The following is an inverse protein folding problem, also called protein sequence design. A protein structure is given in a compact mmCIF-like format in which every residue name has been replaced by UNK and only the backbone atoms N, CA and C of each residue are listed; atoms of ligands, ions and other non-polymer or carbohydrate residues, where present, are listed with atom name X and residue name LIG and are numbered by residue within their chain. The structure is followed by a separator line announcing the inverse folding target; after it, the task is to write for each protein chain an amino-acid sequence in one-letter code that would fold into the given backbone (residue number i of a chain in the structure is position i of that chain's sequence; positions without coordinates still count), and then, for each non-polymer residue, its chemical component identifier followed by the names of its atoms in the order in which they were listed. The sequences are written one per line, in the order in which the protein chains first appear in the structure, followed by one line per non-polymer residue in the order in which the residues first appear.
data_IF_616413930324
#
_entry.id   IF_616413930324
#
_cell.length_a   1.000
_cell.length_b   1.000
_cell.length_c   1.000
_cell.angle_alpha   90.00
_cell.angle_beta   90.00
_cell.angle_gamma   90.00
#
_symmetry.space_group_name_H-M   'P 1'
#
loop_
_entity.id
_entity.type
_entity.pdbx_description
1 polymer ?
#
# COMPACT_ATOMS: atom_id res chain seq x y z
N UNK A 1 -22.41 -2.53 13.02
CA UNK A 1 -21.02 -1.61 14.02
C UNK A 1 -20.08 -2.76 13.85
N UNK A 2 -18.44 -2.09 13.26
CA UNK A 2 -17.38 -3.01 13.62
C UNK A 2 -17.14 -2.32 14.91
N UNK A 3 -16.78 -3.33 15.61
CA UNK A 3 -16.24 -2.94 17.24
C UNK A 3 -15.43 -2.45 16.81
N UNK A 4 -15.31 -1.43 18.21
CA UNK A 4 -13.96 -0.43 18.01
C UNK A 4 -12.68 -1.08 18.06
N UNK A 5 -12.02 -2.26 19.01
CA UNK A 5 -11.54 -2.92 18.92
C UNK A 5 -11.10 -3.86 17.98
N UNK A 6 -11.64 -4.36 16.87
CA UNK A 6 -11.52 -5.42 16.38
C UNK A 6 -10.22 -5.68 15.53
N UNK A 7 -9.57 -4.63 15.41
CA UNK A 7 -8.07 -4.67 15.18
C UNK A 7 -6.98 -4.07 15.98
N UNK A 8 -7.57 -4.40 17.47
CA UNK A 8 -6.19 -4.29 18.89
C UNK A 8 -5.25 -4.81 18.28
N UNK A 9 -4.05 -3.86 18.31
CA UNK A 9 -3.01 -4.14 18.35
C UNK A 9 -2.33 -4.77 16.75
N UNK A 10 -3.29 -4.65 16.00
CA UNK A 10 -2.26 -5.19 14.77
C UNK A 10 -2.07 -3.70 13.70
N UNK A 11 -1.18 -4.19 13.19
CA UNK A 11 0.06 -3.71 12.73
C UNK A 11 -0.24 -3.93 11.22
N UNK A 12 -0.42 -2.65 10.44
CA UNK A 12 -0.98 -2.21 9.01
C UNK A 12 -0.18 -1.57 8.35
N UNK A 13 0.98 -1.92 7.27
CA UNK A 13 1.02 -1.01 6.78
C UNK A 13 0.37 -0.04 5.47
N UNK A 14 -0.41 0.73 5.20
CA UNK A 14 -1.27 1.42 4.32
C UNK A 14 -0.22 1.86 3.25
N UNK A 15 0.19 1.37 1.95
CA UNK A 15 0.48 1.45 1.00
C UNK A 15 -0.54 2.50 -0.35
N UNK A 16 -0.04 3.35 -0.43
CA UNK A 16 -0.66 4.66 -1.27
C UNK A 16 -0.23 4.85 -2.57
N UNK A 17 -0.54 4.09 -3.69
CA UNK A 17 0.17 4.74 -5.08
C UNK A 17 -1.12 5.35 -5.96
N UNK A 18 -0.26 5.86 -7.02
CA UNK A 18 -0.73 6.92 -8.31
C UNK A 18 -2.44 6.57 -8.74
N UNK A 19 -3.32 6.59 -8.24
CA UNK A 19 -5.08 6.97 -8.75
C UNK A 19 -5.38 7.74 -8.27
N UNK A 20 -6.87 7.87 -8.99
CA UNK A 20 -6.95 9.77 -8.11
C UNK A 20 -7.87 8.96 -7.22
N UNK A 21 -7.82 7.84 -6.51
CA UNK A 21 -8.51 7.21 -5.64
C UNK A 21 -7.61 7.28 -4.52
N UNK A 22 -6.15 8.01 -4.78
CA UNK A 22 -5.89 8.08 -3.55
C UNK A 22 -6.41 9.13 -2.29
N UNK A 23 -7.22 10.23 -3.07
CA UNK A 23 -7.55 10.73 -2.45
C UNK A 23 -8.95 10.69 -1.34
N UNK A 24 -8.86 8.90 -1.25
CA UNK A 24 -9.84 8.75 -0.39
C UNK A 24 -9.49 7.68 0.77
N UNK A 25 -7.27 7.34 0.77
CA UNK A 25 -6.82 6.59 1.79
C UNK A 25 -6.88 7.37 2.82
N UNK A 26 -6.83 8.40 3.32
CA UNK A 26 -7.06 9.72 4.95
C UNK A 26 -8.29 8.75 5.33
N UNK A 27 -9.18 8.56 4.46
CA UNK A 27 -10.54 7.98 5.18
C UNK A 27 -10.22 6.85 5.41
N UNK A 28 -9.61 5.78 4.74
CA UNK A 28 -9.20 4.29 4.85
C UNK A 28 -8.09 4.48 6.23
N UNK A 29 -6.83 5.37 6.62
CA UNK A 29 -6.44 5.94 7.78
C UNK A 29 -7.24 5.88 9.34
N UNK A 30 -8.07 6.69 9.27
CA UNK A 30 -8.59 7.32 10.13
C UNK A 30 -9.61 5.92 10.79
N UNK A 31 -9.94 5.49 9.59
CA UNK A 31 -10.95 4.13 9.98
C UNK A 31 -10.31 2.88 10.83
N UNK A 32 -9.39 2.38 10.08
CA UNK A 32 -8.41 1.39 10.64
C UNK A 32 -7.49 1.85 11.99
N UNK A 33 -7.55 3.57 12.18
CA UNK A 33 -6.76 3.58 13.71
C UNK A 33 -8.26 3.63 15.17
N UNK A 34 -9.50 3.73 14.59
CA UNK A 34 -10.34 3.97 15.05
C UNK A 34 -11.18 2.59 15.50
N UNK A 35 -10.48 1.40 14.54
CA UNK A 35 -10.70 0.05 14.49
C UNK A 35 -9.69 -0.93 16.16
N UNK A 36 -8.78 0.62 16.03
CA UNK A 36 -7.47 -0.56 16.99
C UNK A 36 -6.42 -0.52 16.82
N UNK A 37 -6.28 -0.82 15.50
CA UNK A 37 -4.89 -0.57 14.43
C UNK A 37 -3.63 -0.16 14.82
N UNK A 38 -2.61 0.05 14.96
CA UNK A 38 -1.24 0.74 15.00
C UNK A 38 -1.27 0.50 13.08
N UNK A 39 -1.41 1.91 12.74
CA UNK A 39 -1.18 2.00 11.08
C UNK A 39 0.68 2.64 11.09
N UNK A 40 1.18 2.12 9.60
CA UNK A 40 2.01 2.84 9.01
C UNK A 40 2.07 3.50 8.04
N UNK A 41 2.10 4.26 6.89
CA UNK A 41 1.90 4.75 5.41
C UNK A 41 3.12 4.39 4.75
N UNK A 42 3.10 4.25 3.59
CA UNK A 42 4.02 4.40 2.75
C UNK A 42 3.26 5.03 1.21
N UNK A 43 4.09 6.25 0.45
CA UNK A 43 3.29 6.61 -0.31
C UNK A 43 4.15 6.84 -1.53
N UNK A 44 3.58 6.72 -2.63
CA UNK A 44 4.62 6.59 -4.08
C UNK A 44 4.90 8.08 -4.59
N UNK A 45 5.39 8.45 -4.86
CA UNK A 45 5.97 9.73 -5.36
C UNK A 45 4.32 10.72 -6.02
N UNK A 46 3.94 9.72 -7.25
CA UNK A 46 2.92 9.93 -8.16
C UNK A 46 1.98 10.28 -7.06
N UNK A 47 1.24 9.35 -5.96
CA UNK A 47 0.28 9.66 -5.05
C UNK A 47 0.53 11.01 -4.09
N UNK A 48 2.05 11.54 -3.85
CA UNK A 48 2.31 12.73 -3.23
C UNK A 48 1.68 13.77 -4.16
N UNK A 49 1.21 13.52 -4.83
CA UNK A 49 0.56 14.76 -6.33
C UNK A 49 -0.87 14.79 -5.65
N UNK A 50 -1.89 13.81 -5.09
CA UNK A 50 -3.16 13.58 -4.77
C UNK A 50 -3.23 13.95 -3.39
N UNK A 51 -2.56 13.23 -2.38
CA UNK A 51 -2.97 13.18 -0.91
C UNK A 51 -1.89 13.62 -0.61
N UNK A 52 -1.71 14.66 0.46
CA UNK A 52 -0.29 15.12 1.38
C UNK A 52 -0.05 14.22 2.34
N UNK A 53 1.34 13.83 2.24
CA UNK A 53 2.33 12.93 3.25
C UNK A 53 1.83 12.79 4.81
N UNK A 54 1.41 14.70 4.24
CA UNK A 54 1.44 15.04 6.20
C UNK A 54 0.02 14.58 6.59
N UNK A 55 -0.93 14.61 5.79
CA UNK A 55 -2.03 13.87 6.05
C UNK A 55 -2.00 12.56 7.16
N UNK A 56 -1.40 11.85 5.93
CA UNK A 56 -1.10 10.31 6.36
C UNK A 56 -0.54 10.40 7.76
N UNK A 57 0.25 11.17 7.99
CA UNK A 57 1.24 10.87 9.39
C UNK A 57 0.65 11.35 10.21
N UNK A 58 -0.66 12.48 9.92
CA UNK A 58 -1.14 13.09 11.26
C UNK A 58 -2.45 12.01 11.43
N UNK A 59 -3.02 11.72 10.69
CA UNK A 59 -3.76 10.59 11.23
C UNK A 59 -3.73 9.18 11.63
N UNK A 60 -2.51 8.43 10.79
CA UNK A 60 -1.78 7.34 11.14
C UNK A 60 -0.88 7.94 12.52
N UNK A 61 -0.77 8.90 13.07
CA UNK A 61 -0.20 9.18 14.16
C UNK A 61 2.05 8.55 13.75
N UNK A 62 2.21 8.71 12.73
CA UNK A 62 3.49 7.65 12.51
C UNK A 62 3.74 8.57 11.37
N UNK A 63 4.95 8.38 10.96
CA UNK A 63 5.91 9.20 9.56
C UNK A 63 5.05 8.39 8.41
N UNK A 64 5.11 9.06 7.50
CA UNK A 64 4.73 8.68 6.51
C UNK A 64 6.12 8.81 5.25
N UNK A 65 6.18 6.98 5.08
CA UNK A 65 7.58 7.32 4.38
C UNK A 65 7.42 6.99 2.87
N UNK A 66 8.63 7.49 2.29
CA UNK A 66 8.15 8.20 0.96
C UNK A 66 9.88 7.50 0.28
N UNK A 67 9.69 7.32 -1.06
CA UNK A 67 11.51 6.73 -1.44
C UNK A 67 12.44 7.59 -1.22
N UNK A 68 12.69 9.05 -0.87
CA UNK A 68 13.70 9.50 -0.33
C UNK A 68 14.19 8.87 1.25
N UNK A 69 13.50 8.11 1.74
CA UNK A 69 13.63 7.70 3.09
C UNK A 69 14.37 6.53 3.09
N UNK A 70 14.42 6.02 2.00
CA UNK A 70 14.65 4.21 1.51
C UNK A 70 16.16 4.49 2.41
N UNK A 71 16.77 5.17 2.18
CA UNK A 71 18.48 5.05 1.67
C UNK A 71 18.71 6.17 2.81
N UNK A 72 18.19 6.72 4.07
CA UNK A 72 18.30 7.14 4.90
C UNK A 72 19.26 7.21 6.36
N UNK A 73 20.59 7.54 6.51
CA UNK A 73 21.71 7.14 7.45
C UNK A 73 21.14 6.48 8.89
N UNK A 74 19.97 6.98 9.24
CA UNK A 74 19.18 6.61 10.44
C UNK A 74 19.45 5.11 10.65
N UNK A 75 19.20 4.69 9.79
CA UNK A 75 18.37 2.94 9.61
C UNK A 75 20.03 2.15 9.55
N UNK A 76 19.65 1.06 11.46
CA UNK A 76 20.40 0.29 11.75
C UNK A 76 20.19 -1.10 10.52
N UNK A 77 19.27 -0.93 9.40
CA UNK A 77 19.17 -2.14 8.52
C UNK A 77 17.95 -1.43 7.11
N UNK A 78 17.98 -1.87 6.13
CA UNK A 78 17.49 -0.94 5.06
C UNK A 78 15.49 -1.05 5.29
N UNK A 79 15.23 0.14 5.37
CA UNK A 79 14.03 0.76 5.45
C UNK A 79 12.61 -0.04 4.87
N UNK A 80 13.08 -0.66 3.46
CA UNK A 80 11.57 -1.56 3.32
C UNK A 80 11.63 -3.10 3.87
N UNK A 81 13.29 -3.58 4.29
CA UNK A 81 12.95 -4.53 5.41
C UNK A 81 12.49 -4.82 6.72
N UNK A 82 12.68 -3.36 7.09
CA UNK A 82 12.28 -3.10 8.46
C UNK A 82 10.65 -2.92 8.37
N UNK A 83 9.86 -2.30 7.25
CA UNK A 83 8.63 -2.31 7.15
C UNK A 83 8.01 -3.40 6.64
N UNK A 84 8.66 -4.58 6.13
CA UNK A 84 8.17 -5.34 5.63
C UNK A 84 7.88 -6.27 6.81
N UNK A 85 9.17 -6.43 7.71
CA UNK A 85 9.07 -7.46 8.88
C UNK A 85 7.88 -6.44 9.93
N UNK A 86 7.86 -5.49 9.89
CA UNK A 86 7.01 -4.83 11.00
C UNK A 86 5.38 -5.23 10.74
N UNK A 87 5.11 -5.04 9.57
CA UNK A 87 3.47 -5.53 8.97
C UNK A 87 3.26 -6.72 9.17
N UNK A 88 2.03 -6.40 10.01
CA UNK A 88 1.33 -8.06 10.33
C UNK A 88 0.04 -8.42 8.32
N UNK A 89 0.30 -7.08 8.21
CA UNK A 89 -1.41 -6.81 6.78
C UNK A 89 -0.35 -5.60 6.16
N UNK A 90 -0.22 -5.72 4.56
CA UNK A 90 -0.36 -4.63 4.09
C UNK A 90 -1.40 -4.40 3.25
N UNK A 91 -2.28 -3.38 3.00
CA UNK A 91 -3.13 -2.43 2.25
C UNK A 91 -2.85 -2.56 1.13
N UNK A 92 -2.25 -2.04 -0.08
CA UNK A 92 -2.16 -1.04 -1.47
C UNK A 92 -3.52 -0.94 -1.47
N UNK A 93 -3.52 0.58 -1.61
CA UNK A 93 -5.03 0.86 -1.81
C UNK A 93 -4.99 2.42 -1.98
N UNK A 94 -5.15 2.59 -3.02
CA UNK A 94 -5.05 2.65 -4.37
C UNK A 94 -4.15 1.61 -5.03
N UNK A 95 -4.54 0.43 -5.60
CA UNK A 95 -3.31 -0.03 -6.87
C UNK A 95 -3.15 0.58 -8.06
N UNK A 96 -2.15 1.08 -8.31
CA UNK A 96 -1.92 1.72 -9.56
C UNK A 96 -1.86 0.59 -10.47
N UNK A 97 -1.66 0.85 -12.19
CA UNK A 97 -1.34 0.09 -13.16
C UNK A 97 0.12 -0.45 -12.93
N UNK A 98 1.12 1.06 -12.57
CA UNK A 98 2.54 1.01 -12.38
C UNK A 98 2.59 0.09 -11.33
N UNK A 99 2.21 0.03 -10.19
CA UNK A 99 2.51 -0.26 -9.10
C UNK A 99 2.26 -2.10 -9.06
N UNK A 100 1.13 -2.50 -9.81
CA UNK A 100 0.97 -3.55 -10.02
C UNK A 100 1.82 -4.33 -10.85
N UNK A 101 2.23 -3.86 -12.29
CA UNK A 101 3.20 -3.39 -13.19
C UNK A 101 4.87 -4.44 -12.34
N UNK A 102 5.05 -3.24 -11.56
CA UNK A 102 6.76 -3.48 -10.95
C UNK A 102 6.45 -4.55 -10.00
N UNK A 103 5.11 -4.81 -9.12
CA UNK A 103 5.12 -6.19 -8.16
C UNK A 103 4.90 -7.15 -8.92
N UNK A 104 4.67 -7.50 -10.17
CA UNK A 104 4.21 -8.59 -11.37
C UNK A 104 5.67 -9.12 -12.01
N UNK A 105 5.94 -8.08 -11.92
CA UNK A 105 7.56 -8.32 -12.62
C UNK A 105 8.55 -8.48 -11.85
N UNK A 106 8.38 -8.45 -10.45
CA UNK A 106 9.42 -8.20 -9.73
C UNK A 106 10.58 -6.82 -9.36
N UNK A 107 10.03 -6.00 -9.95
CA UNK A 107 10.73 -4.98 -10.08
C UNK A 107 10.62 -4.26 -8.66
N UNK A 108 11.95 -3.97 -7.92
CA UNK A 108 12.49 -3.57 -6.63
C UNK A 108 12.62 -1.79 -6.78
N UNK A 109 12.09 -1.63 -7.41
CA UNK A 109 12.91 0.16 -7.98
C UNK A 109 11.46 1.18 -6.91
N UNK A 110 12.05 1.60 -5.85
CA UNK A 110 11.76 2.21 -5.16
C UNK A 110 11.21 1.45 -3.72
N UNK A 111 10.28 2.59 -2.92
CA UNK A 111 10.58 2.07 -1.81
C UNK A 111 8.99 0.84 -1.17
N UNK A 112 8.04 1.58 -1.67
CA UNK A 112 6.86 0.06 -1.73
C UNK A 112 7.31 -1.04 -2.57
N UNK A 113 7.64 -1.00 -3.37
CA UNK A 113 7.96 -2.19 -4.77
C UNK A 113 8.99 -2.86 -4.20
N UNK A 114 10.35 -2.72 -3.04
CA UNK A 114 10.87 -3.52 -2.62
C UNK A 114 10.38 -3.69 -1.14
N UNK A 115 9.15 -3.29 -0.32
CA UNK A 115 8.52 -3.91 0.87
C UNK A 115 7.35 -4.92 -0.06
N UNK A 116 6.92 -4.66 -0.72
CA UNK A 116 5.70 -5.69 -1.40
C UNK A 116 6.87 -7.20 -1.54
N UNK A 117 7.91 -6.90 -2.25
CA UNK A 117 8.75 -8.10 -2.67
C UNK A 117 9.15 -8.97 -1.25
N UNK A 118 9.84 -7.62 -0.86
CA UNK A 118 10.32 -8.77 1.34
C UNK A 118 9.65 -9.24 2.07
N UNK A 119 8.27 -8.53 1.56
CA UNK A 119 7.27 -9.11 2.27
C UNK A 119 6.67 -10.64 2.98
N UNK A 120 6.76 -11.25 3.88
CA UNK A 120 6.22 -12.55 4.28
C UNK A 120 4.48 -12.15 4.55
N UNK A 121 4.40 -11.03 4.92
CA UNK A 121 2.36 -10.62 5.45
C UNK A 121 1.79 -10.67 4.23
N UNK A 122 0.46 -11.55 4.66
CA UNK A 122 -0.70 -10.83 3.49
C UNK A 122 -0.59 -9.51 2.94
N UNK A 123 -1.16 -9.82 1.95
CA UNK A 123 -0.91 -8.21 1.03
C UNK A 123 -2.58 -8.08 0.40
N UNK A 124 -3.22 -7.27 1.01
CA UNK A 124 -4.53 -6.80 0.37
C UNK A 124 -4.14 -5.65 -0.75
N UNK A 125 -4.15 -5.80 -2.27
CA UNK A 125 -4.60 -4.86 -3.17
C UNK A 125 -5.69 -4.65 -3.81
N UNK A 126 -6.08 -3.81 -4.07
CA UNK A 126 -7.65 -3.15 -4.49
C UNK A 126 -6.93 -2.16 -5.63
N UNK A 127 -7.15 -2.73 -6.28
CA UNK A 127 -7.03 -2.01 -7.85
C UNK A 127 -8.19 -0.62 -8.04
N UNK A 128 -7.55 0.24 -8.47
CA UNK A 128 -8.21 1.54 -9.17
C UNK A 128 -7.44 1.91 -10.02
N UNK A 129 -8.40 2.33 -11.24
CA UNK A 129 -7.53 2.69 -12.52
C UNK A 129 -8.62 3.20 -13.59
N UNK A 130 -8.54 4.18 -14.62
CA UNK A 130 -9.26 4.24 -15.86
C UNK A 130 -10.06 2.94 -16.00
N UNK A 131 -11.55 2.79 -16.60
CA UNK A 131 -11.71 1.57 -17.19
C UNK A 131 -10.91 1.13 -18.43
N UNK A 132 -10.47 2.09 -19.26
CA UNK A 132 -9.90 1.70 -20.67
C UNK A 132 -8.83 1.31 -20.02
N UNK A 133 -7.67 1.45 -18.98
CA UNK A 133 -6.35 1.21 -18.56
C UNK A 133 -6.88 -0.49 -17.63
N UNK A 134 -7.96 -0.42 -17.01
CA UNK A 134 -8.21 -1.65 -16.35
C UNK A 134 -8.82 -2.62 -17.53
N UNK A 135 -9.15 -2.82 -18.83
CA UNK A 135 -9.74 -3.81 -19.69
C UNK A 135 -8.25 -4.12 -20.30
N UNK A 136 -7.07 -3.35 -20.53
CA UNK A 136 -5.72 -3.53 -21.56
C UNK A 136 -5.87 -4.76 -21.07
N UNK A 137 -5.21 -5.53 -21.79
CA UNK A 137 -4.74 -6.44 -22.01
C UNK A 137 -3.38 -7.09 -21.46
N UNK A 138 -2.11 -5.91 -21.15
CA UNK A 138 -1.20 -6.02 -20.00
C UNK A 138 -1.48 -5.98 -18.48
N UNK A 139 -2.67 -5.19 -18.23
CA UNK A 139 -3.32 -4.98 -16.76
C UNK A 139 -4.14 -6.15 -16.74
N UNK A 140 -4.85 -6.51 -17.26
CA UNK A 140 -5.54 -8.02 -17.32
C UNK A 140 -4.77 -9.10 -16.78
N UNK A 141 -3.44 -9.57 -18.02
CA UNK A 141 -2.53 -10.19 -17.65
C UNK A 141 -1.66 -9.92 -16.26
N UNK A 142 -1.53 -8.97 -15.32
CA UNK A 142 -0.68 -8.64 -14.25
C UNK A 142 -1.84 -9.16 -13.24
N UNK A 143 -3.02 -8.96 -13.63
CA UNK A 143 -4.13 -9.30 -12.10
C UNK A 143 -4.11 -10.70 -11.87
N UNK A 144 -4.36 -11.19 -13.52
CA UNK A 144 -5.02 -12.48 -13.77
C UNK A 144 -3.46 -13.33 -12.97
N UNK A 145 -2.36 -12.81 -12.91
CA UNK A 145 -1.06 -13.34 -12.04
C UNK A 145 -1.24 -13.20 -10.70
N UNK A 146 -1.25 -11.49 -10.45
CA UNK A 146 -1.09 -11.82 -9.30
C UNK A 146 -2.18 -12.37 -8.50
N UNK A 147 -3.68 -12.50 -8.67
CA UNK A 147 -4.47 -13.75 -8.60
C UNK A 147 -4.12 -15.29 -8.11
N UNK A 148 -2.91 -15.62 -8.11
CA UNK A 148 -2.19 -17.06 -8.89
C UNK A 148 -1.43 -16.96 -7.22
N UNK A 149 -0.95 -15.78 -6.75
CA UNK A 149 -0.49 -15.55 -5.28
C UNK A 149 -0.91 -15.75 -4.19
N UNK A 150 -0.42 -16.71 -3.41
CA UNK A 150 -1.09 -17.17 -2.35
C UNK A 150 -1.18 -16.18 -0.95
N UNK A 151 -0.12 -15.18 -0.83
CA UNK A 151 0.05 -14.13 -0.38
C UNK A 151 -0.59 -12.87 -0.23
N UNK A 152 -1.60 -12.51 -1.73
CA UNK A 152 -2.13 -11.95 -2.21
C UNK A 152 -3.60 -11.80 -1.90
N UNK A 153 -4.45 -10.96 -1.26
CA UNK A 153 -6.35 -10.14 -1.78
C UNK A 153 -6.03 -9.86 -2.52
N UNK A 154 -7.25 -9.97 -3.41
CA UNK A 154 -7.48 -8.98 -4.77
C UNK A 154 -8.87 -8.42 -4.29
N UNK A 155 -8.81 -7.40 -4.60
CA UNK A 155 -10.22 -6.38 -4.81
C UNK A 155 -10.50 -5.56 -5.93
N UNK A 156 -11.22 -6.20 -6.52
CA UNK A 156 -11.18 -5.66 -8.25
C UNK A 156 -11.92 -4.45 -8.05
N UNK A 157 -11.81 -3.30 -9.00
CA UNK A 157 -12.16 -1.87 -8.77
C UNK A 157 -13.91 -1.82 -8.88
N UNK A 158 -14.47 -1.22 -8.08
CA UNK A 158 -15.75 -1.09 -7.89
C UNK A 158 -16.30 0.18 -8.92
N UNK A 159 -17.78 0.32 -9.59
CA UNK A 159 -17.70 1.03 -10.52
C UNK A 159 -18.20 2.47 -9.65
#
# INVERSE_FOLDING_TARGET
MINSTSLAAKKILVAVTGSIAAVKAPILVSRLIKAGAEVKCVITQSASNLVSPLSLSTLSRNKCYQDKDQWADSQNKPLHIDLAEWADLIIVSPLSATSLSKFTNGSADGLLASILLASQSQIIMAAAMNTSMWEHPSVKKNWNYVKTIDQVITLEPSE
#
